data_IF_878435002086
#
_entry.id   IF_878435002086
#
_cell.length_a   1.000
_cell.length_b   1.000
_cell.length_c   1.000
_cell.angle_alpha   90.00
_cell.angle_beta   90.00
_cell.angle_gamma   90.00
#
_symmetry.space_group_name_H-M   'P 1'
#
loop_
_entity.id
_entity.type
_entity.pdbx_description
1 polymer ?
#
# COMPACT_ATOMS: atom_id res chain seq x y z
N UNK A 1 -34.69 0.35 -23.12
CA UNK A 1 -34.54 0.66 -22.10
C UNK A 1 -33.91 0.19 -20.74
N UNK A 2 -32.69 -0.74 -20.94
CA UNK A 2 -32.21 -1.69 -20.00
C UNK A 2 -30.68 -1.65 -20.95
N UNK A 3 -30.27 -1.14 -21.54
CA UNK A 3 -28.92 -1.73 -21.87
C UNK A 3 -27.53 -0.83 -21.22
N UNK A 4 -28.28 0.45 -20.37
CA UNK A 4 -27.10 1.39 -20.23
C UNK A 4 -26.87 0.77 -18.57
N UNK A 5 -27.51 -0.04 -18.00
CA UNK A 5 -26.84 -0.59 -16.60
C UNK A 5 -25.79 -1.48 -17.02
N UNK A 6 -25.80 -2.69 -18.05
CA UNK A 6 -24.77 -3.41 -18.45
C UNK A 6 -23.57 -2.96 -18.47
N UNK A 7 -23.31 -2.04 -18.95
CA UNK A 7 -22.47 -1.23 -19.69
C UNK A 7 -21.76 -0.43 -18.45
N UNK A 8 -22.38 -0.24 -18.17
CA UNK A 8 -22.05 0.74 -16.15
C UNK A 8 -21.13 -0.47 -15.87
N UNK A 9 -21.73 -1.43 -15.18
CA UNK A 9 -21.43 -2.24 -14.51
C UNK A 9 -20.33 -3.07 -15.33
N UNK A 10 -20.15 -3.02 -16.98
CA UNK A 10 -19.02 -3.38 -17.14
C UNK A 10 -17.99 -2.67 -17.08
N UNK A 11 -17.90 -1.24 -17.35
CA UNK A 11 -17.03 -0.33 -17.28
C UNK A 11 -16.47 -0.26 -15.53
N UNK A 12 -17.07 -0.70 -14.93
CA UNK A 12 -16.76 -0.42 -13.48
C UNK A 12 -16.23 -1.76 -13.01
N UNK A 13 -16.05 -2.71 -13.18
CA UNK A 13 -15.85 -4.40 -13.46
C UNK A 13 -14.27 -3.68 -14.46
N UNK A 14 -14.47 -3.83 -15.59
CA UNK A 14 -13.25 -3.16 -15.96
C UNK A 14 -12.10 -2.19 -15.33
N UNK A 15 -12.61 -1.22 -14.54
CA UNK A 15 -11.88 -0.40 -14.01
C UNK A 15 -11.12 -0.74 -12.65
N UNK A 16 -11.94 -1.59 -11.99
CA UNK A 16 -11.39 -2.37 -10.74
C UNK A 16 -10.57 -4.02 -10.88
N UNK A 17 -10.58 -4.07 -12.24
CA UNK A 17 -9.47 -5.35 -12.83
C UNK A 17 -8.33 -4.05 -13.37
N UNK A 18 -8.61 -3.46 -13.92
CA UNK A 18 -7.28 -2.15 -13.95
C UNK A 18 -6.57 -2.09 -12.90
N UNK A 19 -7.11 -1.62 -11.99
CA UNK A 19 -6.80 -1.37 -10.42
C UNK A 19 -6.22 -2.52 -10.13
N UNK A 20 -6.89 -3.63 -9.66
CA UNK A 20 -5.70 -4.90 -9.29
C UNK A 20 -4.57 -5.61 -9.80
N UNK A 21 -4.62 -4.97 -11.52
CA UNK A 21 -3.48 -5.20 -12.76
C UNK A 21 -2.07 -4.03 -12.52
N UNK A 22 -2.46 -3.60 -11.62
CA UNK A 22 -1.49 -2.08 -11.69
C UNK A 22 -0.39 -3.09 -10.82
N UNK A 23 0.42 -3.48 -12.00
CA UNK A 23 2.30 -4.13 -11.33
C UNK A 23 2.74 -3.60 -10.32
N UNK A 24 2.47 -4.04 -9.25
CA UNK A 24 3.54 -3.09 -8.20
C UNK A 24 4.78 -2.47 -8.64
N UNK A 25 4.87 -1.10 -8.92
CA UNK A 25 6.07 -0.42 -9.73
C UNK A 25 7.24 -1.22 -8.85
N UNK A 26 8.46 -0.94 -9.49
CA UNK A 26 9.84 -1.55 -8.49
C UNK A 26 9.96 0.08 -7.72
N UNK A 27 9.92 -0.32 -6.72
CA UNK A 27 10.13 1.13 -5.69
C UNK A 27 11.50 0.83 -5.33
N UNK A 28 12.59 2.01 -5.39
CA UNK A 28 13.61 1.70 -4.47
C UNK A 28 13.71 1.75 -2.77
N UNK A 29 12.23 2.97 -2.66
CA UNK A 29 11.74 3.19 -1.24
C UNK A 29 10.82 2.58 -1.37
N UNK A 30 10.44 1.58 -0.29
CA UNK A 30 9.49 0.96 0.32
C UNK A 30 8.20 2.15 0.47
N UNK A 31 7.11 1.87 0.39
CA UNK A 31 5.75 2.35 0.44
C UNK A 31 5.47 3.11 1.74
N UNK A 32 5.82 2.41 3.07
CA UNK A 32 6.24 2.52 4.44
C UNK A 32 6.67 3.41 4.83
N UNK A 33 8.12 3.74 4.25
CA UNK A 33 9.21 4.74 4.57
C UNK A 33 8.54 5.95 3.87
N UNK A 34 8.18 6.21 2.88
CA UNK A 34 7.27 7.00 1.84
C UNK A 34 6.48 7.93 3.21
N UNK A 35 5.05 7.12 3.53
CA UNK A 35 4.34 7.64 4.63
C UNK A 35 5.00 8.14 6.19
N UNK A 36 6.19 8.29 5.87
CA UNK A 36 6.69 9.01 6.96
C UNK A 36 6.89 10.42 6.55
N UNK A 37 7.10 10.80 5.91
CA UNK A 37 7.06 12.19 4.93
C UNK A 37 5.00 13.12 5.31
N UNK A 38 4.49 11.78 4.84
CA UNK A 38 3.03 12.48 5.02
C UNK A 38 2.52 12.48 6.32
N UNK A 39 2.92 11.45 7.51
CA UNK A 39 2.16 11.35 8.36
C UNK A 39 3.09 11.42 9.79
N UNK A 40 4.33 11.66 9.68
CA UNK A 40 5.39 11.86 10.65
C UNK A 40 5.81 10.20 11.35
N UNK A 41 6.74 10.22 12.08
CA UNK A 41 7.29 9.20 12.78
C UNK A 41 6.54 8.55 13.53
N UNK A 42 6.69 9.22 14.53
CA UNK A 42 6.28 8.62 16.08
C UNK A 42 4.45 8.11 15.73
N UNK A 43 3.49 8.67 15.70
CA UNK A 43 2.25 8.25 15.81
C UNK A 43 1.52 7.44 14.89
N UNK A 44 2.31 7.52 13.74
CA UNK A 44 1.58 6.50 12.77
C UNK A 44 2.93 5.45 12.04
N UNK A 45 4.21 5.47 11.58
CA UNK A 45 4.83 5.06 11.10
C UNK A 45 5.61 3.84 11.58
N UNK A 46 6.21 4.42 13.44
CA UNK A 46 6.56 3.33 14.44
C UNK A 46 5.29 1.84 14.08
N UNK A 47 4.30 2.58 14.60
CA UNK A 47 3.73 1.28 14.86
C UNK A 47 3.42 0.37 13.86
N UNK A 48 3.14 0.63 12.89
CA UNK A 48 3.02 0.16 11.33
C UNK A 48 4.07 -0.41 11.17
N UNK A 49 5.76 -0.07 11.28
CA UNK A 49 7.03 -0.70 11.20
C UNK A 49 7.17 -1.76 12.18
N UNK A 50 6.49 -1.73 13.13
CA UNK A 50 6.29 -3.11 14.45
C UNK A 50 5.87 -4.16 13.93
N UNK A 51 5.02 -4.01 12.88
CA UNK A 51 3.90 -5.12 12.24
C UNK A 51 4.65 -5.84 11.34
N UNK A 52 5.75 -5.45 10.70
CA UNK A 52 6.50 -6.05 9.93
C UNK A 52 7.77 -6.23 10.06
N UNK A 53 8.54 -7.15 10.87
CA UNK A 53 9.49 -7.79 11.33
C UNK A 53 10.81 -7.19 10.34
N UNK A 54 10.92 -8.01 8.96
CA UNK A 54 11.78 -7.66 8.22
C UNK A 54 11.77 -6.01 7.81
N UNK A 55 10.72 -5.61 7.55
CA UNK A 55 11.07 -3.70 7.28
C UNK A 55 11.65 -3.20 8.80
N UNK A 56 10.99 -3.51 10.18
CA UNK A 56 11.82 -2.84 11.04
C UNK A 56 13.39 -3.28 11.84
N UNK A 57 13.46 -4.16 11.07
CA UNK A 57 14.92 -4.85 10.96
C UNK A 57 15.47 -3.81 9.92
N UNK A 58 15.33 -3.57 9.15
CA UNK A 58 15.55 -3.38 7.55
C UNK A 58 15.83 -1.56 8.00
N UNK A 59 15.18 -0.96 8.58
CA UNK A 59 14.83 0.44 8.83
C UNK A 59 15.85 0.52 10.25
N UNK A 60 15.91 0.66 10.87
CA UNK A 60 16.18 0.08 12.34
C UNK A 60 17.16 -0.36 12.98
N UNK A 61 17.97 -1.28 11.95
CA UNK A 61 19.00 -2.49 12.38
C UNK A 61 18.74 -3.33 13.42
N UNK A 62 17.71 -3.41 14.07
CA UNK A 62 17.47 -3.84 15.66
C UNK A 62 16.14 -5.49 15.58
N UNK A 63 16.46 -6.00 15.92
CA UNK A 63 14.74 -6.43 16.14
C UNK A 63 13.91 -5.95 17.28
N UNK A 64 12.68 -6.35 17.07
CA UNK A 64 11.09 -6.33 17.94
C UNK A 64 11.81 -6.27 19.05
N UNK A 65 12.08 -7.27 19.92
CA UNK A 65 11.74 -8.12 20.93
C UNK A 65 13.23 -7.22 21.95
N UNK A 66 13.78 -6.17 21.78
CA UNK A 66 14.85 -5.42 22.22
C UNK A 66 14.44 -4.36 23.01
#
# INVERSE_FOLDING_TARGET
MYESSDEEEALTLLAIEAVKNVRKKRIWIHDINQEKLKHGEFHTFMPDLRKDEKRFYIYLRMSIES
#
